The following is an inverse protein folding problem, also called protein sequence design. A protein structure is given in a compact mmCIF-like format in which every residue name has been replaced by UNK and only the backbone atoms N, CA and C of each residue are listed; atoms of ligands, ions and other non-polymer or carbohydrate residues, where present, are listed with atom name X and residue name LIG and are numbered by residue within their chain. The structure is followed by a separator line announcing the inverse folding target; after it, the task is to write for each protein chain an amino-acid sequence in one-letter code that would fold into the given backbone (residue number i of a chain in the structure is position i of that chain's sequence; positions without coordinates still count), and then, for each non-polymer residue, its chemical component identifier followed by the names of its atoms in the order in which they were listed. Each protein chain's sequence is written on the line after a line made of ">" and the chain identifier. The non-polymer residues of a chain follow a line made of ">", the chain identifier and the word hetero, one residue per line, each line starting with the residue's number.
data_IF_007109414682
#
_entry.id   IF_007109414682
#
_cell.length_a   1.000
_cell.length_b   1.000
_cell.length_c   1.000
_cell.angle_alpha   90.00
_cell.angle_beta   90.00
_cell.angle_gamma   90.00
#
_symmetry.space_group_name_H-M   'P 1'
#
loop_
_entity.id
_entity.type
_entity.pdbx_description
1 polymer ?
#
# COMPACT_ATOMS: atom_id res chain seq x y z
N UNK A 1 -20.66 -8.49 -0.63
CA UNK A 1 -19.46 -8.30 0.26
C UNK A 1 -18.50 -6.76 0.12
N UNK A 2 -18.35 -6.17 1.28
CA UNK A 2 -17.89 -4.94 0.73
C UNK A 2 -16.59 -4.58 0.88
N UNK A 3 -16.21 -3.96 -0.59
CA UNK A 3 -14.82 -3.25 -0.24
C UNK A 3 -14.82 -1.69 -0.04
N UNK A 4 -13.91 -1.14 0.57
CA UNK A 4 -13.80 0.25 1.35
C UNK A 4 -12.51 0.66 0.20
N UNK A 5 -12.50 1.65 -0.37
CA UNK A 5 -11.20 2.31 -0.79
C UNK A 5 -11.77 4.25 -0.29
N UNK A 6 -10.34 3.94 0.67
CA UNK A 6 -10.38 5.47 1.32
C UNK A 6 -9.76 6.25 1.14
N UNK A 7 -9.80 7.85 0.38
CA UNK A 7 -9.06 9.06 -0.27
C UNK A 7 -8.89 10.15 1.23
N UNK A 8 -8.17 10.94 0.90
CA UNK A 8 -7.45 12.33 1.89
C UNK A 8 -5.83 12.07 2.15
N UNK A 9 -6.25 13.67 2.03
CA UNK A 9 -4.76 14.30 2.61
C UNK A 9 -4.09 13.68 3.56
N UNK A 10 -2.98 14.19 3.42
CA UNK A 10 -1.80 13.80 4.55
C UNK A 10 -2.80 14.24 5.46
N UNK A 11 -2.50 13.53 6.83
CA UNK A 11 -2.82 14.12 8.42
C UNK A 11 -4.66 14.45 8.46
N UNK A 12 -5.53 13.59 7.49
CA UNK A 12 -7.26 13.68 7.89
C UNK A 12 -7.20 12.03 8.36
N UNK A 13 -6.56 11.78 9.47
CA UNK A 13 -7.18 10.85 9.71
C UNK A 13 -7.58 9.78 9.26
N UNK A 14 -6.73 9.41 7.91
CA UNK A 14 -7.32 7.71 7.02
C UNK A 14 -7.30 6.69 7.52
N UNK A 15 -6.01 6.61 8.18
CA UNK A 15 -5.54 5.10 8.70
C UNK A 15 -6.16 5.03 10.34
N UNK A 16 -6.53 6.30 11.43
CA UNK A 16 -7.44 5.70 12.32
C UNK A 16 -8.75 5.43 12.26
N UNK A 17 -9.31 6.08 10.69
CA UNK A 17 -10.87 5.77 10.28
C UNK A 17 -11.25 4.46 9.72
N UNK A 18 -9.81 3.74 8.54
CA UNK A 18 -9.69 2.76 7.68
C UNK A 18 -9.95 1.54 9.04
N UNK A 19 -9.17 1.64 10.04
CA UNK A 19 -8.65 0.66 10.99
C UNK A 19 -10.47 0.22 11.72
N UNK A 20 -10.98 1.28 12.36
CA UNK A 20 -12.26 1.10 12.92
C UNK A 20 -13.02 0.62 11.38
N UNK A 21 -13.28 0.70 10.75
CA UNK A 21 -13.94 0.51 9.52
C UNK A 21 -13.76 -0.96 9.35
N UNK A 22 -12.52 -1.10 9.04
CA UNK A 22 -11.84 -2.71 8.68
C UNK A 22 -12.41 -3.75 10.37
N UNK A 23 -12.53 -2.99 11.69
CA UNK A 23 -12.64 -3.77 12.62
C UNK A 23 -14.68 -3.91 12.89
N UNK A 24 -15.10 -2.53 12.30
CA UNK A 24 -16.81 -3.28 13.21
C UNK A 24 -17.21 -3.69 11.71
N UNK A 25 -16.57 -4.06 10.85
CA UNK A 25 -17.29 -4.67 9.55
C UNK A 25 -16.58 -6.09 9.20
N UNK A 26 -15.35 -6.50 10.26
CA UNK A 26 -14.42 -7.31 10.47
C UNK A 26 -14.09 -7.78 8.43
N UNK A 27 -13.51 -6.82 8.44
CA UNK A 27 -12.72 -6.62 6.81
C UNK A 27 -11.26 -6.70 6.85
N UNK A 28 -10.44 -6.92 6.00
CA UNK A 28 -8.97 -6.56 5.89
C UNK A 28 -8.78 -5.55 5.77
N UNK A 29 -7.31 -5.13 6.55
CA UNK A 29 -7.17 -3.52 6.18
C UNK A 29 -5.78 -3.87 5.48
N UNK A 30 -6.24 -2.76 3.98
CA UNK A 30 -5.08 -3.05 3.57
C UNK A 30 -4.26 -1.45 3.69
N UNK A 31 -3.37 -1.47 3.28
CA UNK A 31 -2.35 -0.18 3.24
C UNK A 31 -1.39 -0.05 2.26
N UNK A 32 -1.78 0.63 0.60
CA UNK A 32 -0.77 0.54 0.12
C UNK A 32 0.57 1.02 0.40
N UNK A 33 0.82 1.93 0.83
CA UNK A 33 2.14 2.52 1.92
C UNK A 33 3.04 1.50 2.42
N UNK A 34 2.05 1.12 3.35
CA UNK A 34 2.87 -0.14 4.54
C UNK A 34 3.12 -1.17 3.41
N UNK A 35 2.56 -1.54 2.50
CA UNK A 35 2.83 -2.66 1.69
C UNK A 35 4.09 -2.42 0.90
N UNK A 36 4.10 -1.15 0.14
CA UNK A 36 5.91 -0.54 -0.05
C UNK A 36 6.46 -0.92 0.69
N UNK A 37 6.70 -0.12 1.42
CA UNK A 37 7.57 0.08 3.20
C UNK A 37 8.10 -1.45 3.64
N UNK A 38 7.03 -2.22 3.83
CA UNK A 38 7.32 -3.52 3.73
C UNK A 38 8.81 -4.22 2.64
N UNK A 39 7.94 -4.06 1.85
CA UNK A 39 8.93 -5.05 0.36
C UNK A 39 10.27 -4.49 0.07
N UNK A 40 10.10 -3.09 0.43
CA UNK A 40 11.44 -2.25 0.29
C UNK A 40 12.24 -2.84 1.53
N UNK A 41 11.83 -2.68 2.59
CA UNK A 41 12.50 -3.31 3.88
C UNK A 41 12.67 -4.40 4.06
N UNK A 42 12.47 -5.44 3.78
CA UNK A 42 12.78 -6.81 3.09
C UNK A 42 13.37 -7.20 1.81
N UNK A 43 13.39 -6.60 1.03
CA UNK A 43 14.45 -6.59 0.41
C UNK A 43 14.02 -7.65 -1.02
N UNK A 44 12.79 -7.85 -0.87
CA UNK A 44 11.56 -8.31 -1.57
C UNK A 44 12.49 -8.12 -3.54
N UNK A 45 12.38 -9.01 -4.33
CA UNK A 45 12.72 -8.05 -5.64
C UNK A 45 12.12 -7.30 -5.88
N UNK A 46 11.00 -7.59 -6.07
CA UNK A 46 9.97 -6.24 -6.46
C UNK A 46 10.43 -4.71 -5.60
N UNK A 47 10.04 -5.34 -4.16
CA UNK A 47 10.49 -4.09 -3.48
C UNK A 47 11.93 -3.63 -3.78
N UNK A 48 13.27 -3.84 -4.31
CA UNK A 48 14.41 -3.44 -4.92
C UNK A 48 14.05 -3.02 -6.17
N UNK A 49 13.10 -3.87 -6.97
CA UNK A 49 13.14 -2.50 -8.32
C UNK A 49 12.59 -1.26 -7.90
N UNK A 50 11.44 -1.46 -7.14
CA UNK A 50 10.41 0.00 -6.85
C UNK A 50 11.47 0.51 -6.00
N UNK A 51 12.19 0.41 -5.09
CA UNK A 51 13.34 1.20 -4.55
C UNK A 51 14.22 1.70 -6.07
N UNK A 52 15.13 1.35 -6.49
CA UNK A 52 15.95 1.51 -7.78
C UNK A 52 15.23 2.73 -8.51
N UNK A 53 13.49 2.78 -8.67
CA UNK A 53 12.96 3.41 -9.43
C UNK A 53 12.81 5.33 -8.75
N UNK A 54 12.44 4.78 -7.55
CA UNK A 54 12.57 6.35 -6.69
C UNK A 54 13.69 6.15 -6.12
N UNK A 55 14.83 5.88 -6.31
CA UNK A 55 16.13 6.45 -6.27
C UNK A 55 16.47 7.43 -6.97
N UNK A 56 15.87 7.02 -8.56
CA UNK A 56 16.27 8.23 -9.43
C UNK A 56 15.31 9.07 -10.32
N UNK A 57 14.12 9.02 -8.86
CA UNK A 57 13.13 10.12 -8.69
C UNK A 57 12.36 10.08 -10.04
N UNK A 58 12.65 8.85 -10.22
CA UNK A 58 11.28 8.35 -11.59
C UNK A 58 9.93 8.24 -10.79
N UNK A 59 8.76 8.26 -11.71
CA UNK A 59 7.72 7.50 -11.20
C UNK A 59 7.27 5.85 -11.22
N UNK A 60 6.86 5.32 -10.34
CA UNK A 60 6.93 3.91 -10.57
C UNK A 60 5.59 3.25 -11.61
N UNK A 61 6.28 2.34 -12.20
CA UNK A 61 4.92 1.85 -13.47
C UNK A 61 4.14 1.17 -12.73
N UNK A 62 2.60 1.94 -13.15
CA UNK A 62 1.30 1.18 -12.50
C UNK A 62 1.31 -0.37 -12.42
N UNK A 63 2.00 -1.42 -13.84
CA UNK A 63 2.04 -2.63 -13.93
C UNK A 63 2.73 -3.22 -11.97
N UNK A 64 3.96 -2.16 -11.79
CA UNK A 64 4.83 -2.92 -11.19
C UNK A 64 3.92 -2.29 -9.55
N UNK A 65 3.54 -1.42 -9.37
CA UNK A 65 2.35 -0.81 -8.38
C UNK A 65 1.48 -2.40 -7.98
N UNK A 66 0.94 -2.82 -8.96
CA UNK A 66 -0.13 -3.81 -9.59
C UNK A 66 0.53 -5.24 -8.32
N UNK A 67 1.66 -5.28 -9.00
CA UNK A 67 2.43 -7.26 -8.81
C UNK A 67 2.92 -7.24 -7.30
N UNK A 68 3.00 -5.61 -6.70
CA UNK A 68 3.37 -5.81 -5.13
C UNK A 68 1.99 -5.56 -4.46
N UNK A 69 0.66 -5.01 -4.69
CA UNK A 69 -0.67 -5.36 -4.58
C UNK A 69 -0.75 -6.63 -4.29
N UNK A 70 -0.75 -7.65 -5.19
CA UNK A 70 -1.17 -8.95 -4.96
C UNK A 70 -0.53 -9.47 -4.58
N UNK A 71 0.94 -9.66 -4.48
CA UNK A 71 1.90 -10.28 -3.68
C UNK A 71 1.65 -9.92 -2.12
N UNK A 72 0.92 -9.46 -1.74
CA UNK A 72 0.40 -8.71 0.09
C UNK A 72 -1.08 -8.74 0.08
N UNK A 73 -1.84 -9.65 -0.91
CA UNK A 73 -3.04 -9.86 -1.11
C UNK A 73 -3.25 -11.46 -0.29
#
# INVERSE_FOLDING_TARGET
>A
MFNFILFGPPGSGKGTQSIKIAEKYNLAHTSTGDIFRKNIREKTELGLKVQSIIEKGELVPDELLIDILDDSM
#
